data_IF_490004939485
#
_entry.id   IF_490004939485
#
_cell.length_a   1.000
_cell.length_b   1.000
_cell.length_c   1.000
_cell.angle_alpha   90.00
_cell.angle_beta   90.00
_cell.angle_gamma   90.00
#
_symmetry.space_group_name_H-M   'P 1'
#
loop_
_entity.id
_entity.type
_entity.pdbx_description
1 polymer ?
#
# COMPACT_ATOMS: atom_id res chain seq x y z
N UNK A 1 39.00 11.91 14.12
CA UNK A 1 38.22 12.41 12.68
C UNK A 1 37.31 11.20 12.72
N UNK A 2 35.63 11.93 12.88
CA UNK A 2 34.81 11.22 12.90
C UNK A 2 35.18 11.16 10.89
N UNK A 3 34.97 10.21 10.66
CA UNK A 3 34.87 9.73 9.13
C UNK A 3 33.34 9.72 9.04
N UNK A 4 32.64 10.39 8.10
CA UNK A 4 31.52 10.46 7.08
C UNK A 4 30.16 10.54 7.44
N UNK A 5 29.78 12.04 7.69
CA UNK A 5 28.38 11.84 7.42
C UNK A 5 28.13 13.48 6.29
N UNK A 6 28.24 12.92 5.11
CA UNK A 6 28.53 13.87 4.18
C UNK A 6 27.51 14.32 3.19
N UNK A 7 27.34 15.41 2.82
CA UNK A 7 25.93 15.75 1.77
C UNK A 7 25.50 14.45 1.04
N UNK A 8 26.62 13.89 0.56
CA UNK A 8 26.32 12.54 -0.85
C UNK A 8 25.46 11.78 -0.24
N UNK A 9 26.13 11.51 1.36
CA UNK A 9 25.26 10.28 2.22
C UNK A 9 23.48 10.32 2.06
N UNK A 10 23.77 12.19 2.95
CA UNK A 10 22.69 12.78 3.22
C UNK A 10 21.44 12.99 1.99
N UNK A 11 21.89 12.93 0.84
CA UNK A 11 21.43 13.22 -0.45
C UNK A 11 21.11 11.49 -1.01
N UNK A 12 21.70 10.84 -1.06
CA UNK A 12 21.91 9.76 -0.98
C UNK A 12 20.50 8.67 -0.47
N UNK A 13 20.51 9.06 1.20
CA UNK A 13 19.31 8.97 2.29
C UNK A 13 18.01 9.48 1.66
N UNK A 14 17.96 11.23 1.44
CA UNK A 14 16.91 11.63 0.55
C UNK A 14 16.41 11.23 -0.30
N UNK A 15 17.02 10.65 -1.66
CA UNK A 15 16.87 10.26 -2.40
C UNK A 15 16.29 8.93 -2.69
N UNK A 16 16.46 8.08 -1.77
CA UNK A 16 16.32 6.94 -1.40
C UNK A 16 14.81 6.83 -0.40
N UNK A 17 14.76 7.82 0.34
CA UNK A 17 13.46 8.10 1.55
C UNK A 17 12.72 8.78 0.35
N UNK A 18 12.53 9.89 -0.51
CA UNK A 18 11.82 10.91 -1.00
C UNK A 18 11.25 10.05 -2.18
N UNK A 19 12.52 9.59 -3.30
CA UNK A 19 11.94 7.96 -4.20
C UNK A 19 11.22 7.26 -3.70
N UNK A 20 10.76 6.73 -2.57
CA UNK A 20 10.05 5.92 -2.45
C UNK A 20 8.62 6.28 -2.31
N UNK A 21 8.39 7.66 -1.61
CA UNK A 21 7.14 8.27 -1.21
C UNK A 21 6.96 8.81 -2.76
N UNK A 22 7.42 8.81 -3.49
CA UNK A 22 6.87 9.47 -4.88
C UNK A 22 5.85 8.68 -5.68
N UNK A 23 4.80 9.09 -6.06
CA UNK A 23 3.61 9.16 -6.83
C UNK A 23 4.61 8.39 -8.15
N UNK A 24 3.84 7.73 -9.00
CA UNK A 24 4.23 7.31 -10.14
C UNK A 24 3.38 7.48 -11.21
N UNK A 25 4.28 7.84 -12.49
CA UNK A 25 3.44 8.12 -13.66
C UNK A 25 3.08 6.72 -14.54
N UNK A 26 1.95 7.32 -15.05
CA UNK A 26 1.44 6.18 -16.14
C UNK A 26 0.82 6.91 -17.44
N UNK A 27 1.97 6.53 -18.56
CA UNK A 27 1.75 7.04 -20.47
C UNK A 27 0.43 6.55 -20.77
N UNK A 28 -0.41 6.77 -21.17
CA UNK A 28 -1.59 6.15 -21.72
C UNK A 28 -1.17 5.94 -23.56
N UNK A 29 -1.68 4.83 -24.34
CA UNK A 29 -1.28 4.45 -25.31
C UNK A 29 -1.83 5.81 -26.20
N UNK A 30 -2.68 6.79 -25.66
CA UNK A 30 -2.93 8.09 -26.23
C UNK A 30 -1.67 9.21 -26.50
N UNK A 31 -1.03 8.89 -25.70
CA UNK A 31 0.18 9.65 -24.89
C UNK A 31 0.03 10.81 -23.83
N UNK A 32 -1.28 10.55 -23.23
CA UNK A 32 -1.65 11.15 -22.23
C UNK A 32 -0.96 10.72 -20.53
N UNK A 33 -0.08 11.33 -19.88
CA UNK A 33 0.01 11.11 -18.42
C UNK A 33 -0.80 11.00 -17.21
N UNK A 34 -0.95 9.80 -16.66
CA UNK A 34 -1.67 10.31 -15.80
C UNK A 34 -0.91 9.79 -14.06
N UNK A 35 -0.86 10.44 -13.02
CA UNK A 35 -0.25 10.45 -11.65
C UNK A 35 -0.77 9.31 -10.31
N UNK A 36 -0.53 8.03 -10.31
CA UNK A 36 -0.73 7.39 -9.24
C UNK A 36 0.10 7.93 -7.93
N UNK A 37 -0.88 8.41 -7.21
CA UNK A 37 -0.15 8.77 -5.95
C UNK A 37 0.36 7.45 -5.35
N UNK A 38 1.17 7.42 -4.60
CA UNK A 38 1.84 6.89 -3.38
C UNK A 38 0.44 6.77 -2.22
N UNK A 39 0.52 5.29 -2.14
CA UNK A 39 -1.01 5.23 -1.07
C UNK A 39 -0.91 5.98 0.48
N UNK A 40 0.52 6.48 0.60
CA UNK A 40 0.91 7.50 1.54
C UNK A 40 0.54 8.95 1.88
N UNK A 41 0.15 9.50 0.30
CA UNK A 41 0.22 10.46 -0.26
C UNK A 41 -1.13 11.02 -0.93
N UNK A 42 -2.27 10.20 -0.80
CA UNK A 42 -3.86 10.16 -1.14
C UNK A 42 -4.23 11.54 -0.50
N UNK A 43 -5.02 12.42 -1.33
CA UNK A 43 -5.49 13.65 -1.11
C UNK A 43 -6.40 13.32 -0.03
N UNK A 44 -7.53 14.55 0.48
CA UNK A 44 -8.77 13.98 1.35
C UNK A 44 -9.34 13.10 0.72
N UNK A 45 -9.82 14.17 -0.44
CA UNK A 45 -10.79 13.57 -1.21
C UNK A 45 -10.43 11.66 -1.60
N UNK A 46 -9.57 11.60 -2.10
CA UNK A 46 -8.85 9.95 -2.41
C UNK A 46 -8.81 9.10 -1.84
N UNK A 47 -8.65 9.91 -0.55
CA UNK A 47 -8.49 9.04 0.98
C UNK A 47 -10.06 8.88 1.27
N UNK A 48 -11.00 9.38 1.31
CA UNK A 48 -12.65 9.53 1.75
C UNK A 48 -12.70 8.36 0.66
N UNK A 49 -12.60 8.00 -0.81
CA UNK A 49 -13.22 7.36 -1.82
C UNK A 49 -12.39 5.83 -1.58
N UNK A 50 -11.03 5.59 -1.29
CA UNK A 50 -10.55 4.94 -0.94
C UNK A 50 -11.24 3.89 0.36
N UNK A 51 -11.37 4.71 1.59
CA UNK A 51 -11.57 4.02 2.44
C UNK A 51 -12.93 4.04 2.50
N UNK A 52 -13.97 4.59 1.39
CA UNK A 52 -15.33 4.05 0.92
C UNK A 52 -15.26 2.50 0.18
N UNK A 53 -14.37 2.19 -0.60
CA UNK A 53 -13.89 1.00 -1.39
C UNK A 53 -13.71 0.28 0.05
N UNK A 54 -12.59 0.47 0.91
CA UNK A 54 -12.38 -1.14 2.21
C UNK A 54 -13.84 -1.22 2.55
N UNK A 55 -14.21 -0.18 3.13
CA UNK A 55 -15.79 -0.51 3.68
C UNK A 55 -16.47 -1.54 2.56
N UNK A 56 -16.82 -0.76 1.76
CA UNK A 56 -17.61 -1.81 0.90
C UNK A 56 -17.03 -3.35 0.39
N UNK A 57 -15.74 -3.31 0.23
CA UNK A 57 -14.68 -4.87 0.14
C UNK A 57 -15.30 -5.85 1.39
N UNK A 58 -15.43 -5.04 2.64
CA UNK A 58 -15.63 -5.91 3.93
C UNK A 58 -16.87 -6.39 3.35
N UNK A 59 -17.97 -6.36 3.09
CA UNK A 59 -19.07 -6.24 2.64
C UNK A 59 -19.55 -7.37 1.54
N UNK A 60 -18.20 -7.83 0.79
CA UNK A 60 -18.45 -8.78 0.12
C UNK A 60 -18.36 -9.84 0.26
N UNK A 61 -18.92 -11.62 -0.41
CA UNK A 61 -19.14 -12.52 -0.05
C UNK A 61 -17.37 -13.21 0.34
N UNK A 62 -17.38 -13.76 1.22
CA UNK A 62 -16.34 -14.54 0.97
C UNK A 62 -16.41 -16.18 1.49
N UNK A 63 -15.49 -16.77 1.39
CA UNK A 63 -15.40 -18.48 1.46
C UNK A 63 -15.59 -18.10 3.51
N UNK A 64 -16.48 -19.78 3.41
CA UNK A 64 -16.42 -20.20 5.10
C UNK A 64 -14.61 -19.89 5.89
N UNK A 65 -14.52 -19.53 6.66
CA UNK A 65 -13.65 -19.06 7.48
C UNK A 65 -13.32 -20.51 8.27
N UNK A 66 -11.80 -20.40 8.54
CA UNK A 66 -10.69 -21.81 8.49
C UNK A 66 -11.37 -21.52 10.29
N UNK A 67 -11.47 -22.65 11.03
CA UNK A 67 -11.47 -22.85 12.42
C UNK A 67 -10.82 -23.70 12.92
N UNK A 68 -10.19 -23.24 14.19
CA UNK A 68 -9.38 -24.09 15.13
C UNK A 68 -10.47 -25.09 15.53
N UNK A 69 -9.68 -25.92 16.53
CA UNK A 69 -10.46 -27.26 17.01
C UNK A 69 -11.66 -26.60 18.27
N UNK A 70 -11.25 -25.43 18.39
CA UNK A 70 -12.13 -24.56 19.77
C UNK A 70 -13.22 -24.34 19.02
N UNK A 71 -12.93 -24.24 17.87
CA UNK A 71 -14.36 -22.79 17.13
C UNK A 71 -13.71 -21.91 17.15
N UNK A 72 -12.78 -21.62 17.44
CA UNK A 72 -12.31 -19.67 17.12
C UNK A 72 -11.39 -19.74 15.42
N UNK A 73 -11.93 -18.31 15.04
CA UNK A 73 -11.64 -19.06 13.52
C UNK A 73 -9.98 -18.26 13.41
N UNK A 74 -9.47 -19.73 12.76
CA UNK A 74 -8.07 -19.47 12.18
C UNK A 74 -7.64 -18.59 11.56
N UNK A 75 -8.32 -18.59 10.68
CA UNK A 75 -8.30 -17.95 8.62
C UNK A 75 -9.54 -16.97 8.52
N UNK A 76 -9.23 -15.81 8.40
CA UNK A 76 -10.88 -15.66 7.61
C UNK A 76 -10.91 -16.23 6.09
N UNK A 77 -11.83 -16.58 6.07
CA UNK A 77 -12.19 -17.33 4.32
C UNK A 77 -11.43 -15.48 3.56
N UNK A 78 -11.21 -16.28 2.10
CA UNK A 78 -10.84 -15.86 1.13
C UNK A 78 -12.42 -14.60 0.31
N UNK A 79 -11.96 -13.60 -0.02
CA UNK A 79 -13.25 -13.01 -0.53
C UNK A 79 -13.40 -13.93 -1.99
N UNK A 80 -14.10 -14.38 -2.55
CA UNK A 80 -15.01 -15.29 -3.75
C UNK A 80 -14.63 -14.12 -4.86
N UNK A 81 -13.95 -15.07 -6.18
CA UNK A 81 -13.75 -14.43 -7.47
C UNK A 81 -14.58 -14.90 -8.22
N UNK A 82 -15.31 -14.36 -8.90
CA UNK A 82 -15.73 -12.97 -9.22
C UNK A 82 -16.00 -12.46 -7.63
N UNK A 83 -15.86 -11.65 -7.56
CA UNK A 83 -16.48 -10.41 -6.12
C UNK A 83 -17.36 -10.26 -6.58
N UNK A 84 -18.66 -10.60 -5.56
CA UNK A 84 -19.53 -10.86 -5.80
C UNK A 84 -20.27 -10.25 -4.12
N UNK A 85 -22.17 -10.16 -4.22
CA UNK A 85 -22.40 -9.58 -2.86
C UNK A 85 -23.80 -10.39 -2.92
N UNK A 86 -24.30 -10.97 -1.45
CA UNK A 86 -25.17 -11.54 -1.34
C UNK A 86 -26.26 -10.54 -0.82
N UNK A 87 -27.51 -10.47 -1.31
CA UNK A 87 -28.55 -9.38 -0.18
C UNK A 87 -29.16 -10.28 0.55
N UNK A 88 -29.86 -10.31 1.82
CA UNK A 88 -30.53 -10.23 2.14
C UNK A 88 -31.93 -11.59 2.34
N UNK A 89 -32.16 -11.20 0.94
CA UNK A 89 -32.93 -12.01 -0.02
C UNK A 89 -32.38 -13.51 -0.32
N UNK A 90 -30.98 -13.34 -0.30
CA UNK A 90 -30.69 -14.38 -1.16
C UNK A 90 -30.20 -14.06 -2.48
N UNK A 91 -30.35 -13.00 -3.10
CA UNK A 91 -29.89 -12.53 -4.11
C UNK A 91 -28.61 -12.22 -4.43
N UNK A 92 -27.91 -12.89 -5.27
CA UNK A 92 -25.82 -12.50 -5.43
C UNK A 92 -26.29 -12.01 -6.67
N UNK A 93 -25.61 -10.83 -7.01
CA UNK A 93 -24.99 -9.69 -7.96
C UNK A 93 -23.40 -9.74 -7.94
N UNK A 94 -23.35 -9.80 -9.19
CA UNK A 94 -21.45 -9.27 -9.10
C UNK A 94 -21.07 -7.45 -9.09
N UNK A 95 -19.98 -7.79 -8.39
CA UNK A 95 -19.37 -6.09 -7.73
C UNK A 95 -18.50 -5.91 -8.80
N UNK A 96 -18.48 -4.77 -8.92
CA UNK A 96 -16.97 -4.13 -10.10
C UNK A 96 -16.21 -4.17 -9.88
N UNK A 97 -15.40 -5.02 -10.59
CA UNK A 97 -13.74 -5.20 -10.11
C UNK A 97 -13.27 -4.36 -9.82
N UNK A 98 -12.63 -5.16 -7.94
CA UNK A 98 -11.95 -3.90 -7.46
C UNK A 98 -11.06 -2.87 -8.03
N UNK A 99 -9.67 -3.79 -9.16
CA UNK A 99 -9.22 -2.65 -10.09
C UNK A 99 -9.68 -1.74 -10.64
N UNK A 100 -11.06 -1.36 -11.04
CA UNK A 100 -11.68 -0.20 -11.65
C UNK A 100 -12.51 0.65 -10.47
N UNK A 101 -12.97 0.51 -9.13
CA UNK A 101 -12.88 0.84 -8.42
C UNK A 101 -11.98 1.59 -7.61
N UNK A 102 -10.58 1.13 -7.61
CA UNK A 102 -9.55 1.66 -6.92
C UNK A 102 -9.18 3.02 -7.96
N UNK A 103 -9.18 2.34 -9.57
CA UNK A 103 -8.62 3.71 -10.41
C UNK A 103 -9.62 4.63 -10.25
N UNK A 104 -11.44 4.36 -9.88
CA UNK A 104 -12.27 5.55 -9.43
C UNK A 104 -11.94 6.17 -8.37
N UNK A 105 -11.13 5.43 -7.61
CA UNK A 105 -10.83 6.36 -6.16
C UNK A 105 -9.89 7.27 -5.67
N UNK A 106 -8.64 6.81 -7.29
CA UNK A 106 -7.38 7.26 -7.15
C UNK A 106 -7.95 8.72 -8.14
N UNK A 107 -8.53 8.50 -9.71
CA UNK A 107 -8.48 9.37 -10.46
C UNK A 107 -10.04 10.42 -10.30
N UNK A 108 -10.86 9.93 -9.42
CA UNK A 108 -12.54 10.63 -9.53
C UNK A 108 -13.02 10.79 -10.77
N UNK A 109 -12.93 12.10 -10.82
CA UNK A 109 -14.20 12.73 -12.00
C UNK A 109 -12.39 12.17 -13.59
N UNK A 110 -11.61 12.25 -13.40
CA UNK A 110 -10.39 11.71 -14.39
C UNK A 110 -10.55 10.65 -14.72
N UNK A 111 -11.31 9.35 -13.92
CA UNK A 111 -11.10 8.42 -14.47
C UNK A 111 -11.85 7.99 -15.86
N UNK A 112 -12.95 8.82 -16.40
CA UNK A 112 -13.27 8.67 -17.69
C UNK A 112 -12.25 9.15 -18.69
N UNK A 113 -11.29 10.09 -18.57
CA UNK A 113 -10.78 10.32 -19.16
C UNK A 113 -9.59 10.02 -19.00
N UNK A 114 -8.88 8.89 -18.61
CA UNK A 114 -7.81 8.07 -17.88
C UNK A 114 -8.26 6.62 -18.65
N UNK A 115 -9.51 6.12 -19.08
CA UNK A 115 -10.17 5.04 -19.79
C UNK A 115 -10.35 5.69 -20.95
N UNK A 116 -10.74 6.72 -21.39
CA UNK A 116 -10.80 7.01 -22.96
C UNK A 116 -9.54 7.21 -23.21
N UNK A 117 -8.23 7.58 -22.09
CA UNK A 117 -7.24 7.24 -23.25
C UNK A 117 -6.42 6.03 -23.43
N UNK A 118 -7.13 5.23 -22.89
CA UNK A 118 -6.57 3.46 -23.41
C UNK A 118 -5.97 2.69 -22.03
N UNK A 119 -6.12 3.97 -20.57
CA UNK A 119 -6.04 3.19 -19.41
C UNK A 119 -6.60 2.20 -19.16
N UNK A 120 -5.65 1.20 -18.47
CA UNK A 120 -6.25 -0.21 -18.11
C UNK A 120 -6.22 0.77 -16.13
N UNK A 121 -6.92 -0.20 -15.62
CA UNK A 121 -7.68 0.08 -14.43
C UNK A 121 -6.74 -1.38 -13.34
N UNK A 122 -5.98 -2.41 -14.12
CA UNK A 122 -5.38 -3.61 -13.39
C UNK A 122 -3.97 -3.39 -13.70
N UNK A 123 -3.49 -1.84 -14.33
CA UNK A 123 -1.97 -1.25 -14.38
C UNK A 123 -1.95 -0.29 -12.80
N UNK A 124 -3.00 0.49 -12.65
CA UNK A 124 -2.56 1.02 -11.34
C UNK A 124 -2.87 0.24 -10.58
N UNK A 125 -3.69 -0.83 -9.83
CA UNK A 125 -3.82 -1.53 -9.21
C UNK A 125 -2.30 -2.56 -8.94
N UNK A 126 -1.77 -2.91 -9.84
CA UNK A 126 -0.33 -3.12 -10.12
C UNK A 126 0.63 -2.46 -9.46
N UNK A 127 0.97 -1.17 -9.99
CA UNK A 127 1.60 0.06 -9.38
C UNK A 127 1.12 0.68 -8.16
N UNK A 128 0.51 0.33 -7.44
CA UNK A 128 -0.55 0.51 -6.49
C UNK A 128 0.09 -0.85 -5.17
N UNK A 129 0.13 -2.26 -5.88
CA UNK A 129 0.46 -3.57 -5.20
C UNK A 129 1.95 -3.01 -4.85
N UNK A 130 2.51 -2.76 -6.02
CA UNK A 130 4.22 -2.26 -5.91
C UNK A 130 4.62 -1.46 -4.95
N UNK A 131 3.98 -0.10 -5.02
CA UNK A 131 4.42 0.59 -3.96
C UNK A 131 3.74 -0.08 -3.11
N UNK A 132 2.87 -0.05 -2.09
CA UNK A 132 2.58 -1.15 -0.95
C UNK A 132 3.50 -2.26 -0.48
N UNK A 133 3.72 -2.91 -1.25
CA UNK A 133 5.08 -3.88 -1.28
C UNK A 133 6.16 -3.33 -1.04
N UNK A 134 6.73 -2.26 -1.60
CA UNK A 134 7.86 -1.16 -1.02
C UNK A 134 7.66 -0.62 0.37
N UNK A 135 6.72 -0.09 0.94
CA UNK A 135 6.06 0.16 1.94
C UNK A 135 6.15 -0.92 3.22
N UNK A 136 5.25 -1.98 3.10
CA UNK A 136 6.06 -3.24 3.89
C UNK A 136 7.07 -3.49 3.95
N UNK A 137 8.26 -3.50 2.77
CA UNK A 137 9.71 -3.96 3.54
C UNK A 137 10.12 -2.89 3.97
N UNK A 138 10.34 -1.66 3.55
CA UNK A 138 10.80 -0.84 4.40
C UNK A 138 10.10 -0.82 5.85
N UNK A 139 8.78 -0.79 6.40
CA UNK A 139 8.37 -0.57 7.81
C UNK A 139 9.18 -1.82 8.11
N UNK A 140 8.94 -3.36 7.69
CA UNK A 140 9.64 -4.30 8.42
C UNK A 140 11.46 -3.76 8.50
N UNK A 141 12.15 -3.76 7.25
CA UNK A 141 12.98 -3.55 7.69
C UNK A 141 13.66 -2.22 9.09
N UNK A 142 12.98 -0.95 9.02
CA UNK A 142 13.06 -0.32 9.75
C UNK A 142 12.82 -0.93 11.60
N UNK A 143 12.12 -1.56 11.71
CA UNK A 143 11.71 -2.46 13.06
C UNK A 143 12.88 -3.43 13.24
N UNK A 144 13.63 -3.61 12.49
CA UNK A 144 14.76 -4.70 12.87
C UNK A 144 16.04 -3.61 13.02
N UNK A 145 16.03 -2.45 12.95
CA UNK A 145 17.07 -1.36 13.69
C UNK A 145 17.04 -0.80 14.71
N UNK A 146 16.25 -0.98 15.77
CA UNK A 146 15.73 -0.38 16.94
C UNK A 146 16.19 -1.55 17.95
N UNK A 147 17.24 -2.27 17.61
CA UNK A 147 17.85 -3.66 18.12
C UNK A 147 19.19 -4.47 18.46
N UNK A 148 19.87 -3.56 17.66
CA UNK A 148 21.59 -3.96 17.75
C UNK A 148 22.21 -3.28 18.84
N UNK A 149 22.03 -4.35 19.75
CA UNK A 149 22.72 -4.48 21.21
C UNK A 149 24.66 -3.79 20.71
N UNK A 150 24.37 -2.88 20.47
CA UNK A 150 25.90 -2.39 20.95
C UNK A 150 26.25 -2.67 22.88
N UNK A 151 26.40 -3.89 22.86
CA UNK A 151 27.18 -3.74 24.18
C UNK A 151 28.08 -2.75 24.56
N UNK A 152 27.58 -1.35 25.13
CA UNK A 152 28.68 -0.76 25.38
C UNK A 152 29.43 -0.92 26.24
N UNK A 153 30.99 -1.03 25.62
CA UNK A 153 31.83 -1.84 26.16
C UNK A 153 32.03 -1.22 27.65
N UNK A 154 32.26 -1.63 29.19
CA UNK A 154 32.44 -0.97 30.26
C UNK A 154 33.70 0.06 30.00
N UNK A 155 33.62 1.39 30.20
CA UNK A 155 34.72 1.97 30.50
C UNK A 155 35.50 2.24 31.82
N UNK A 156 36.19 1.50 31.29
CA UNK A 156 37.83 1.22 32.89
C UNK A 156 37.66 2.57 33.51
N UNK A 157 37.33 2.38 34.90
CA UNK A 157 37.70 3.89 35.77
C UNK A 157 38.74 4.73 35.82
N UNK A 158 38.93 5.76 36.07
CA UNK A 158 39.93 6.26 36.34
C UNK A 158 40.57 6.15 37.39
N UNK A 159 42.24 6.10 37.29
CA UNK A 159 42.63 6.08 38.10
C UNK A 159 43.19 7.32 38.74
N UNK A 160 42.65 7.22 40.28
CA UNK A 160 42.55 8.57 41.34
C UNK A 160 43.91 8.15 41.33
N UNK A 161 44.78 9.71 41.58
CA UNK A 161 46.05 10.05 42.49
C UNK A 161 45.71 10.26 44.22
#
# INVERSE_FOLDING_TARGET
MSEYDSFEAAREQAADYLGYVASEKIRTPRGDVFEIPNPSLLDDDQQQRYDALQLEVESWDRHPDVLNDDGTVKTRGALKDPARKTDADGNTVLVENYSIQLAKAIFGDRYEAFKAAGGRANDVSFIWAKMNRVIANKRAADSKSAGSDQAVAAVPDPDSV
#
